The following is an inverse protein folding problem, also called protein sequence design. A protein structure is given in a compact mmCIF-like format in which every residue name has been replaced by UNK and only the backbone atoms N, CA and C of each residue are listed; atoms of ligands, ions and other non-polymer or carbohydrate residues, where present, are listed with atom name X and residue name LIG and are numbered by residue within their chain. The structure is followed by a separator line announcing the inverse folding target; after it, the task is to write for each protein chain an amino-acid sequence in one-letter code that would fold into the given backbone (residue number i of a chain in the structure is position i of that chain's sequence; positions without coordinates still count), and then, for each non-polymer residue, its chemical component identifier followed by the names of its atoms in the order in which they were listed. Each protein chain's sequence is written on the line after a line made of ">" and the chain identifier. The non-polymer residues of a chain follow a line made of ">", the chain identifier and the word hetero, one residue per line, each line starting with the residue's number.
data_IF_447261100219
#
_entry.id   IF_447261100219
#
_cell.length_a   1.000
_cell.length_b   1.000
_cell.length_c   1.000
_cell.angle_alpha   90.00
_cell.angle_beta   90.00
_cell.angle_gamma   90.00
#
_symmetry.space_group_name_H-M   'P 1'
#
loop_
_entity.id
_entity.type
_entity.pdbx_description
1 polymer ?
#
# COMPACT_ATOMS: atom_id res chain seq x y z
N UNK A 1 -20.06 22.70 31.73
CA UNK A 1 -20.81 23.01 30.75
C UNK A 1 -21.91 22.26 30.66
N UNK A 2 -23.16 22.61 30.36
CA UNK A 2 -23.70 21.06 30.34
C UNK A 2 -24.60 21.62 29.23
N UNK A 3 -24.73 22.23 28.33
CA UNK A 3 -25.51 22.85 26.87
C UNK A 3 -24.27 22.35 25.95
N UNK A 4 -24.57 22.29 24.84
CA UNK A 4 -24.07 22.10 23.36
C UNK A 4 -22.70 22.83 22.74
N UNK A 5 -22.14 22.73 22.01
CA UNK A 5 -21.04 23.90 21.25
C UNK A 5 -21.66 23.88 20.15
N UNK A 6 -22.15 24.56 19.28
CA UNK A 6 -22.02 24.60 17.46
C UNK A 6 -20.80 25.29 16.84
N UNK A 7 -20.14 24.84 16.31
CA UNK A 7 -19.13 25.36 15.15
C UNK A 7 -19.71 25.33 13.57
N UNK A 8 -19.39 25.90 13.08
CA UNK A 8 -19.48 26.57 11.62
C UNK A 8 -18.76 25.14 11.09
N UNK A 9 -19.85 25.07 9.57
CA UNK A 9 -18.96 23.74 8.76
C UNK A 9 -17.78 23.68 8.63
N UNK A 10 -17.20 24.54 8.58
CA UNK A 10 -15.23 24.44 8.61
C UNK A 10 -14.15 24.17 9.91
N UNK A 11 -15.13 24.49 10.66
CA UNK A 11 -14.31 24.09 12.21
C UNK A 11 -13.88 24.78 12.02
N UNK A 12 -14.03 26.51 11.85
CA UNK A 12 -12.57 27.33 12.55
C UNK A 12 -13.14 28.00 13.37
N UNK A 13 -14.31 28.47 13.52
CA UNK A 13 -15.18 28.92 14.84
C UNK A 13 -16.57 28.42 15.68
N UNK A 14 -16.26 28.58 16.68
CA UNK A 14 -17.57 28.51 17.59
C UNK A 14 -18.23 29.37 17.58
N UNK A 15 -19.77 29.35 17.47
CA UNK A 15 -20.81 29.86 16.70
C UNK A 15 -21.84 30.02 17.98
N UNK A 16 -21.89 29.28 18.41
CA UNK A 16 -22.69 28.95 19.86
C UNK A 16 -22.06 27.99 20.87
N UNK A 17 -22.16 28.67 22.24
CA UNK A 17 -21.79 27.62 23.07
C UNK A 17 -22.84 27.25 24.44
N UNK A 18 -22.90 26.38 25.08
CA UNK A 18 -23.88 26.23 26.08
C UNK A 18 -25.33 26.17 25.51
N UNK A 19 -25.59 25.37 24.67
CA UNK A 19 -26.88 25.66 23.36
C UNK A 19 -27.91 24.25 23.97
N UNK A 20 -29.05 24.96 24.56
CA UNK A 20 -29.69 23.42 25.12
C UNK A 20 -30.43 23.16 23.51
N UNK A 21 -30.01 22.12 22.80
CA UNK A 21 -30.37 21.55 21.45
C UNK A 21 -31.72 20.73 21.87
N UNK A 22 -33.01 20.84 21.14
CA UNK A 22 -34.27 20.65 21.22
C UNK A 22 -34.88 20.11 20.04
N UNK A 23 -34.37 18.62 19.42
CA UNK A 23 -34.63 18.62 18.08
C UNK A 23 -36.13 17.91 18.43
N UNK A 24 -36.92 17.47 17.13
CA UNK A 24 -38.21 17.04 17.27
C UNK A 24 -38.34 15.72 18.41
N UNK A 25 -39.36 15.65 19.39
CA UNK A 25 -39.25 14.16 19.84
C UNK A 25 -39.86 13.12 18.87
N UNK A 26 -40.48 13.19 18.11
CA UNK A 26 -41.28 12.34 17.05
C UNK A 26 -40.08 11.75 16.50
N UNK A 27 -38.82 12.16 16.33
CA UNK A 27 -38.02 10.92 15.89
C UNK A 27 -37.41 10.07 16.64
N UNK A 28 -37.67 8.79 15.84
CA UNK A 28 -37.03 7.45 16.62
C UNK A 28 -35.74 7.83 16.85
N UNK A 29 -35.47 7.35 18.30
CA UNK A 29 -33.77 6.80 18.99
C UNK A 29 -33.97 5.97 19.33
N UNK A 30 -32.52 4.98 19.49
CA UNK A 30 -32.38 3.91 20.14
C UNK A 30 -31.42 4.32 21.72
N UNK A 31 -31.23 5.74 21.78
CA UNK A 31 -30.13 5.72 22.24
C UNK A 31 -31.57 6.00 23.58
N UNK A 32 -30.63 5.70 25.35
CA UNK A 32 -31.30 5.41 26.01
C UNK A 32 -30.72 7.01 27.16
N UNK A 33 -29.41 7.35 26.62
CA UNK A 33 -29.49 8.90 27.53
C UNK A 33 -30.08 9.75 26.85
N UNK A 34 -30.01 11.07 27.44
CA UNK A 34 -30.91 12.08 27.00
C UNK A 34 -30.01 13.16 25.97
N UNK A 35 -28.58 12.92 26.72
CA UNK A 35 -27.87 13.79 25.79
C UNK A 35 -27.77 12.78 24.24
N UNK A 36 -27.43 11.56 24.66
CA UNK A 36 -27.17 10.89 23.11
C UNK A 36 -28.41 10.56 22.07
N UNK A 37 -29.46 10.47 22.60
CA UNK A 37 -30.60 10.86 22.47
C UNK A 37 -31.13 11.79 21.88
N UNK A 38 -30.71 13.14 22.19
CA UNK A 38 -29.97 14.28 21.46
C UNK A 38 -29.44 14.32 20.43
N UNK A 39 -28.75 13.91 20.44
CA UNK A 39 -27.48 13.86 19.49
C UNK A 39 -27.96 13.06 18.22
N UNK A 40 -28.30 11.84 18.06
CA UNK A 40 -28.96 10.83 17.35
C UNK A 40 -30.24 11.96 16.88
N UNK A 41 -30.69 12.24 17.78
CA UNK A 41 -31.85 12.65 16.54
C UNK A 41 -31.68 13.95 15.79
N UNK A 42 -30.65 15.34 16.34
CA UNK A 42 -30.20 16.33 15.83
C UNK A 42 -29.59 15.75 14.62
N UNK A 43 -28.21 14.98 14.16
CA UNK A 43 -28.10 14.24 13.22
C UNK A 43 -28.90 13.76 12.44
N UNK A 44 -30.59 13.33 12.53
CA UNK A 44 -31.12 13.15 11.38
C UNK A 44 -32.26 13.88 11.06
N UNK A 45 -31.91 15.40 12.42
CA UNK A 45 -32.93 16.79 11.41
C UNK A 45 -32.32 17.17 11.09
N UNK A 46 -31.08 17.36 11.18
CA UNK A 46 -30.19 18.33 10.60
C UNK A 46 -28.35 17.58 9.99
N UNK A 47 -28.49 18.17 8.54
CA UNK A 47 -27.27 17.50 7.84
C UNK A 47 -25.96 18.10 8.70
N UNK A 48 -25.46 17.37 9.65
CA UNK A 48 -24.69 17.60 10.98
C UNK A 48 -23.61 16.79 11.42
N UNK A 49 -22.58 16.36 11.72
CA UNK A 49 -21.79 15.91 12.45
C UNK A 49 -22.26 16.14 13.84
N UNK A 50 -22.43 15.34 14.67
CA UNK A 50 -22.71 15.21 15.99
C UNK A 50 -21.51 14.74 16.81
N UNK A 51 -20.87 15.21 17.78
CA UNK A 51 -20.38 14.37 18.64
C UNK A 51 -20.82 14.80 20.01
N UNK A 52 -21.05 13.44 20.62
CA UNK A 52 -21.42 13.16 22.09
C UNK A 52 -20.27 12.78 23.17
N UNK A 53 -20.05 13.26 23.74
CA UNK A 53 -18.91 12.86 24.89
C UNK A 53 -19.94 12.66 26.07
N UNK A 54 -19.39 11.29 26.83
CA UNK A 54 -19.95 10.78 28.30
C UNK A 54 -19.32 10.81 29.00
N UNK A 55 -19.46 11.56 29.91
CA UNK A 55 -18.50 11.69 31.16
C UNK A 55 -18.51 10.21 32.21
N UNK A 56 -19.39 10.13 32.14
CA UNK A 56 -20.05 8.75 33.25
C UNK A 56 -19.33 7.24 32.61
N UNK A 57 -18.98 7.55 30.96
CA UNK A 57 -19.03 5.86 30.18
C UNK A 57 -17.39 6.40 29.73
N UNK A 58 -16.88 7.62 29.55
CA UNK A 58 -15.52 7.50 29.42
C UNK A 58 -15.71 7.43 27.50
N UNK A 59 -16.97 7.59 27.02
CA UNK A 59 -17.28 7.43 25.41
C UNK A 59 -17.14 8.24 24.57
N UNK A 60 -16.80 8.09 23.63
CA UNK A 60 -16.76 9.54 22.27
C UNK A 60 -17.89 8.42 21.32
N UNK A 61 -18.63 9.25 21.15
CA UNK A 61 -19.88 8.45 19.67
C UNK A 61 -20.35 9.51 18.83
N UNK A 62 -19.94 9.40 17.85
CA UNK A 62 -20.01 10.41 16.50
C UNK A 62 -21.60 10.11 15.77
N UNK A 63 -22.10 10.49 15.26
CA UNK A 63 -23.71 10.84 14.95
C UNK A 63 -23.81 11.34 13.14
N UNK A 64 -23.53 10.39 12.67
CA UNK A 64 -23.48 11.30 11.29
C UNK A 64 -25.08 10.37 10.42
N UNK A 65 -26.00 11.46 9.98
CA UNK A 65 -27.05 10.87 9.15
C UNK A 65 -28.10 9.94 10.25
N UNK A 66 -28.27 9.96 11.25
CA UNK A 66 -28.66 8.99 12.57
C UNK A 66 -27.50 7.66 12.80
N UNK A 67 -26.61 7.53 11.76
CA UNK A 67 -25.69 6.32 12.45
C UNK A 67 -24.83 6.72 13.33
N UNK A 68 -24.70 6.22 14.48
CA UNK A 68 -24.18 6.26 15.38
C UNK A 68 -22.55 5.23 15.32
N UNK A 69 -21.65 5.96 15.40
CA UNK A 69 -20.06 5.51 15.49
C UNK A 69 -19.43 5.92 16.83
N UNK A 70 -19.26 4.72 17.28
CA UNK A 70 -18.19 4.57 18.91
C UNK A 70 -16.87 4.83 18.66
N UNK A 71 -16.18 5.92 19.43
CA UNK A 71 -14.98 5.81 19.30
C UNK A 71 -14.28 4.97 20.35
N UNK A 72 -12.73 4.29 20.54
CA UNK A 72 -12.31 3.34 20.97
C UNK A 72 -11.64 3.93 22.00
N UNK A 73 -11.58 3.80 22.99
CA UNK A 73 -10.37 4.19 24.08
C UNK A 73 -8.64 4.26 23.60
N UNK A 74 -8.16 5.82 23.34
CA UNK A 74 -7.13 5.79 22.60
C UNK A 74 -6.06 4.56 23.20
N UNK A 75 -5.76 4.07 24.52
CA UNK A 75 -4.78 3.28 25.11
C UNK A 75 -5.13 1.61 24.29
N UNK A 76 -6.70 1.02 23.89
CA UNK A 76 -7.03 0.26 23.15
C UNK A 76 -6.75 0.15 21.46
N UNK A 77 -7.09 1.90 21.14
CA UNK A 77 -6.76 1.82 19.44
C UNK A 77 -5.14 1.62 19.36
N UNK A 78 -4.49 2.20 20.35
CA UNK A 78 -2.75 2.23 20.22
C UNK A 78 -2.23 0.70 20.44
N UNK A 79 -3.14 -0.02 21.68
CA UNK A 79 -2.30 -1.67 21.56
C UNK A 79 -2.79 -2.45 20.14
N UNK A 80 -3.69 -1.85 19.47
CA UNK A 80 -3.86 -2.78 18.42
C UNK A 80 -3.16 -2.08 17.06
N UNK A 81 -2.99 -0.87 16.85
CA UNK A 81 -2.02 0.12 16.05
C UNK A 81 -0.54 -0.52 16.35
N UNK A 82 -0.05 -0.95 17.43
CA UNK A 82 0.94 -1.42 17.73
C UNK A 82 1.49 -2.80 17.03
N UNK A 83 0.22 -3.98 17.14
CA UNK A 83 0.05 -5.19 17.08
C UNK A 83 0.28 -5.52 15.31
N UNK A 84 -0.78 -4.23 14.86
CA UNK A 84 -1.26 -4.56 13.44
C UNK A 84 0.62 -3.99 12.52
N UNK A 85 1.40 -3.20 13.23
CA UNK A 85 2.39 -2.35 12.25
C UNK A 85 3.72 -3.34 12.78
N UNK A 86 3.78 -4.52 14.28
CA UNK A 86 4.31 -5.91 14.21
C UNK A 86 4.54 -6.51 13.25
N UNK A 87 2.99 -7.06 12.99
CA UNK A 87 2.34 -7.99 11.80
C UNK A 87 2.76 -7.23 10.69
N UNK A 88 2.58 -5.85 10.20
CA UNK A 88 3.37 -5.37 8.94
C UNK A 88 4.52 -5.55 8.94
N UNK A 89 5.56 -5.24 10.27
CA UNK A 89 6.99 -4.95 9.61
C UNK A 89 7.47 -6.89 9.52
N UNK A 90 6.55 -7.68 10.15
CA UNK A 90 6.96 -9.27 9.82
C UNK A 90 6.79 -9.49 8.56
N UNK A 91 5.30 -8.96 7.88
CA UNK A 91 5.19 -9.39 6.31
C UNK A 91 6.57 -8.61 5.68
N UNK A 92 6.61 -7.32 5.94
CA UNK A 92 7.82 -6.50 5.15
C UNK A 92 8.93 -7.38 5.10
N UNK A 93 9.55 -7.77 5.89
CA UNK A 93 10.65 -8.69 5.97
C UNK A 93 10.35 -10.09 5.19
N UNK A 94 9.28 -10.92 5.21
CA UNK A 94 8.79 -11.26 4.11
C UNK A 94 8.78 -11.17 2.55
N UNK A 95 8.42 -10.27 2.77
CA UNK A 95 8.71 -9.51 0.98
C UNK A 95 9.67 -9.07 0.82
N UNK A 96 10.65 -8.47 1.59
CA UNK A 96 11.93 -8.62 1.09
C UNK A 96 12.97 -9.14 0.70
N UNK A 97 13.28 -10.77 1.81
CA UNK A 97 12.89 -11.69 1.06
C UNK A 97 13.04 -12.60 0.05
N UNK A 98 11.78 -12.15 -0.25
CA UNK A 98 10.74 -13.05 -1.76
C UNK A 98 11.39 -12.29 -2.72
N UNK A 99 11.08 -10.79 -2.50
CA UNK A 99 12.01 -9.99 -3.97
C UNK A 99 13.51 -10.09 -4.13
N UNK A 100 14.29 -10.53 -2.97
CA UNK A 100 15.90 -10.76 -2.83
C UNK A 100 15.92 -11.53 -3.47
N UNK A 101 15.30 -13.14 -3.59
CA UNK A 101 15.01 -14.27 -4.14
C UNK A 101 14.40 -14.15 -5.36
N UNK A 102 13.73 -13.13 -6.20
CA UNK A 102 13.09 -13.33 -6.88
C UNK A 102 14.44 -12.52 -8.14
N UNK A 103 15.17 -11.17 -7.24
CA UNK A 103 16.06 -10.80 -8.01
C UNK A 103 17.60 -11.37 -8.49
N UNK A 104 17.63 -12.19 -6.98
CA UNK A 104 18.57 -13.45 -7.77
C UNK A 104 18.23 -14.41 -9.28
N UNK A 105 17.15 -14.53 -9.02
CA UNK A 105 16.12 -15.46 -10.36
C UNK A 105 16.48 -14.71 -11.34
N UNK A 106 15.78 -13.74 -11.48
CA UNK A 106 16.14 -12.72 -12.78
C UNK A 106 17.37 -12.29 -13.19
N UNK A 107 18.89 -12.06 -12.44
CA UNK A 107 20.20 -11.85 -12.56
C UNK A 107 20.65 -13.20 -13.50
N UNK A 108 20.15 -14.70 -12.83
CA UNK A 108 20.23 -15.91 -13.35
C UNK A 108 19.92 -16.07 -14.86
N UNK A 109 18.36 -15.17 -15.26
CA UNK A 109 17.99 -15.81 -16.51
C UNK A 109 16.77 -17.05 -16.21
N UNK A 110 16.35 -17.59 -14.96
CA UNK A 110 15.70 -18.27 -14.62
C UNK A 110 14.64 -17.93 -13.58
N UNK A 111 13.85 -17.48 -13.91
CA UNK A 111 12.48 -16.86 -13.44
C UNK A 111 11.38 -17.66 -13.57
N UNK A 112 10.36 -18.30 -12.70
CA UNK A 112 9.04 -18.40 -13.04
C UNK A 112 7.51 -17.69 -12.25
N UNK A 113 6.90 -17.83 -12.61
CA UNK A 113 5.41 -17.28 -12.64
C UNK A 113 5.23 -17.12 -11.10
N UNK A 114 5.83 -18.25 -10.69
CA UNK A 114 5.13 -18.56 -9.12
C UNK A 114 6.12 -17.17 -8.58
N UNK A 115 7.38 -17.42 -8.98
CA UNK A 115 8.23 -16.52 -8.25
C UNK A 115 7.87 -14.61 -7.90
N UNK A 116 7.56 -14.42 -9.10
CA UNK A 116 6.77 -12.94 -9.44
C UNK A 116 5.41 -12.98 -9.00
N UNK A 117 4.26 -13.95 -9.12
CA UNK A 117 3.23 -14.07 -8.00
C UNK A 117 3.93 -13.99 -6.66
N UNK A 118 4.50 -14.59 -6.23
CA UNK A 118 4.65 -14.68 -4.50
C UNK A 118 5.23 -13.24 -4.04
N UNK A 119 5.70 -12.55 -4.82
CA UNK A 119 6.43 -11.38 -4.56
C UNK A 119 5.05 -10.14 -4.74
N UNK A 120 4.54 -9.92 -5.72
CA UNK A 120 3.02 -9.65 -6.24
C UNK A 120 2.01 -9.80 -4.70
N UNK A 121 1.58 -11.34 -4.50
CA UNK A 121 1.24 -11.62 -3.27
C UNK A 121 1.28 -10.76 -2.40
N UNK A 122 2.35 -11.14 -1.40
CA UNK A 122 3.30 -10.33 -0.69
C UNK A 122 3.43 -8.83 -0.58
N UNK A 123 3.60 -8.29 -1.79
CA UNK A 123 3.45 -6.71 -1.18
C UNK A 123 1.73 -6.30 -1.14
N UNK A 124 1.09 -6.96 -2.13
CA UNK A 124 -0.38 -6.59 -1.58
C UNK A 124 -1.17 -6.45 -0.05
N UNK A 125 -0.46 -7.69 0.63
CA UNK A 125 -0.38 -8.01 1.62
C UNK A 125 -0.06 -6.72 2.82
N UNK A 126 0.95 -6.46 2.67
CA UNK A 126 1.54 -5.43 3.16
C UNK A 126 0.93 -4.42 2.65
N UNK A 127 0.48 -3.76 1.60
CA UNK A 127 -0.15 -2.59 1.45
C UNK A 127 -1.61 -2.53 2.26
N UNK A 128 -2.30 -3.71 2.14
CA UNK A 128 -3.50 -3.95 3.07
C UNK A 128 -3.38 -3.72 4.38
N UNK A 129 -2.41 -4.19 5.26
CA UNK A 129 -1.80 -4.30 6.78
C UNK A 129 -1.59 -2.80 6.96
N UNK A 130 -0.73 -1.70 5.69
CA UNK A 130 -0.63 -0.29 5.71
C UNK A 130 -1.82 0.41 5.86
N UNK A 131 -3.10 -0.02 4.99
CA UNK A 131 -4.20 0.84 4.63
C UNK A 131 -5.06 0.41 6.20
N UNK A 132 -4.74 -0.82 7.24
CA UNK A 132 -5.28 -1.02 8.36
C UNK A 132 -4.84 -0.48 9.07
N UNK A 133 -3.58 0.05 9.32
CA UNK A 133 -2.40 0.47 10.72
C UNK A 133 -3.34 2.44 10.25
N UNK A 134 -2.72 2.66 9.48
CA UNK A 134 -3.67 4.28 8.65
C UNK A 134 -4.90 4.42 9.42
N UNK A 135 -5.73 3.81 9.61
CA UNK A 135 -7.23 3.83 10.16
C UNK A 135 -7.00 4.02 11.26
N UNK A 136 -6.09 3.50 12.10
CA UNK A 136 -5.84 3.44 13.39
C UNK A 136 -5.21 4.65 13.75
N UNK A 137 -4.43 5.37 12.97
CA UNK A 137 -3.65 6.66 13.19
C UNK A 137 -4.92 7.83 12.76
N UNK A 138 -5.64 7.59 12.20
CA UNK A 138 -6.64 8.48 12.15
C UNK A 138 -7.59 8.58 12.98
N UNK A 139 -7.57 7.38 13.97
CA UNK A 139 -8.63 7.30 15.38
C UNK A 139 -7.76 7.82 16.42
N UNK A 140 -6.47 8.10 16.08
CA UNK A 140 -5.62 8.15 17.34
C UNK A 140 -5.09 9.34 17.10
N UNK A 141 -5.33 10.11 16.11
CA UNK A 141 -5.34 11.56 15.87
C UNK A 141 -3.88 12.18 16.12
N UNK A 142 -3.43 12.93 17.45
CA UNK A 142 -2.25 13.27 17.34
C UNK A 142 -1.35 12.46 18.18
N UNK A 143 -2.21 11.33 18.29
CA UNK A 143 -1.28 10.48 19.52
C UNK A 143 -0.93 9.33 18.80
N UNK A 144 -1.31 9.22 17.17
CA UNK A 144 -0.82 8.29 16.42
C UNK A 144 0.81 8.56 15.62
N UNK A 145 1.04 9.89 15.77
CA UNK A 145 2.40 10.04 14.99
C UNK A 145 3.69 9.19 14.82
N UNK A 146 3.66 8.77 16.24
CA UNK A 146 4.69 7.85 16.17
C UNK A 146 5.06 6.27 15.17
N UNK A 147 3.63 5.77 15.32
CA UNK A 147 3.04 5.01 14.35
C UNK A 147 2.68 5.26 13.22
N UNK A 148 2.83 6.73 12.78
CA UNK A 148 2.61 7.36 11.40
C UNK A 148 3.87 6.96 10.99
N UNK A 149 4.75 7.93 11.60
CA UNK A 149 6.22 7.70 11.06
C UNK A 149 6.73 6.39 11.11
N UNK A 150 6.51 5.71 12.00
CA UNK A 150 7.24 4.34 11.72
C UNK A 150 6.31 3.15 10.51
N UNK A 151 4.77 3.52 10.14
CA UNK A 151 4.16 2.90 8.83
C UNK A 151 4.98 3.47 7.79
N UNK A 152 5.67 5.16 7.71
CA UNK A 152 6.15 5.28 6.53
C UNK A 152 7.22 4.79 6.09
N UNK A 153 8.35 4.66 7.08
CA UNK A 153 9.28 3.98 7.14
C UNK A 153 9.70 2.71 6.68
N UNK A 154 8.23 1.48 7.23
CA UNK A 154 7.99 0.50 6.73
C UNK A 154 7.51 0.28 5.02
N UNK A 155 6.96 1.34 4.62
CA UNK A 155 6.37 1.44 3.37
C UNK A 155 7.48 1.89 2.05
N UNK A 156 8.15 2.30 2.69
CA UNK A 156 9.59 2.60 1.54
C UNK A 156 9.66 1.69 0.31
N UNK A 157 9.42 2.66 -0.35
CA UNK A 157 9.58 1.67 -1.73
C UNK A 157 8.56 0.63 -2.39
N UNK A 158 7.88 0.42 -1.37
CA UNK A 158 6.57 -1.05 -1.42
C UNK A 158 5.65 -0.98 -2.72
N UNK A 159 5.24 0.82 -2.65
CA UNK A 159 4.75 0.82 -4.24
C UNK A 159 5.26 0.97 -5.66
N UNK A 160 6.28 1.69 -5.36
CA UNK A 160 7.06 1.36 -6.39
C UNK A 160 7.96 0.28 -7.10
N UNK A 161 8.13 -0.79 -5.88
CA UNK A 161 8.50 -2.23 -6.46
C UNK A 161 8.01 -3.01 -6.86
N UNK A 162 5.99 -3.00 -6.55
CA UNK A 162 5.02 -3.70 -6.66
C UNK A 162 4.67 -2.95 -8.29
N UNK A 163 4.73 -1.52 -8.75
CA UNK A 163 4.59 -0.97 -10.00
C UNK A 163 5.54 -1.47 -10.68
N UNK A 164 7.14 -1.96 -10.56
CA UNK A 164 7.87 -1.88 -11.47
C UNK A 164 7.76 -3.69 -11.43
N UNK A 165 7.26 -4.33 -10.37
CA UNK A 165 7.25 -5.96 -10.48
C UNK A 165 5.93 -6.23 -11.86
N UNK A 166 4.62 -5.41 -11.78
CA UNK A 166 3.62 -5.68 -12.69
C UNK A 166 4.19 -5.14 -14.06
N UNK A 167 5.12 -4.03 -14.49
CA UNK A 167 5.72 -3.77 -15.45
C UNK A 167 6.69 -5.26 -16.03
N UNK A 168 6.87 -5.92 -15.84
CA UNK A 168 7.91 -6.77 -15.49
C UNK A 168 7.28 -7.91 -16.14
N UNK A 169 6.01 -8.27 -15.51
CA UNK A 169 5.87 -9.73 -15.64
C UNK A 169 4.15 -9.53 -16.35
N UNK A 170 3.22 -8.56 -16.38
CA UNK A 170 2.38 -8.39 -16.85
C UNK A 170 2.45 -8.77 -18.46
N UNK A 171 1.38 -9.36 -19.24
CA UNK A 171 1.28 -9.85 -20.09
C UNK A 171 1.56 -8.97 -21.42
N UNK A 172 0.49 -7.79 -20.95
CA UNK A 172 1.06 -6.36 -21.58
C UNK A 172 1.41 -4.66 -20.13
N UNK A 173 2.00 -4.19 -21.30
CA UNK A 173 2.64 -3.11 -20.51
C UNK A 173 2.85 -1.84 -21.09
N UNK A 174 1.57 -1.64 -20.79
CA UNK A 174 1.08 -0.38 -21.59
C UNK A 174 0.20 0.65 -20.35
N UNK A 175 0.55 1.81 -20.03
CA UNK A 175 0.19 2.55 -18.80
C UNK A 175 -1.23 2.07 -18.10
N UNK A 176 -2.09 2.03 -18.90
CA UNK A 176 -3.38 1.68 -18.87
C UNK A 176 -3.35 0.89 -18.23
N UNK A 177 -3.25 -0.57 -18.95
CA UNK A 177 -2.77 -2.02 -18.38
C UNK A 177 -2.49 -1.98 -17.11
N UNK A 178 -0.97 -1.37 -16.67
CA UNK A 178 -0.73 -1.23 -15.39
C UNK A 178 -1.40 -0.94 -14.53
N UNK A 179 -1.80 0.59 -14.58
CA UNK A 179 -2.70 1.03 -13.76
C UNK A 179 -4.30 -0.02 -13.39
N UNK A 180 -4.96 -0.24 -14.44
CA UNK A 180 -5.96 -1.10 -14.44
C UNK A 180 -5.83 -2.95 -13.51
N UNK A 181 -4.19 -3.37 -13.72
CA UNK A 181 -4.02 -4.48 -12.86
C UNK A 181 -3.83 -4.11 -11.51
N UNK A 182 -2.98 -2.72 -11.26
CA UNK A 182 -2.79 -2.17 -9.70
C UNK A 182 -4.13 -1.92 -9.29
N UNK A 183 -5.08 -1.34 -9.23
CA UNK A 183 -6.13 -0.69 -9.35
C UNK A 183 -7.26 -2.80 -8.84
N UNK A 184 -7.22 -3.13 -9.40
CA UNK A 184 -7.68 -4.89 -9.85
C UNK A 184 -7.05 -5.51 -8.52
N UNK A 185 -5.93 -5.58 -8.02
CA UNK A 185 -5.44 -6.38 -7.35
C UNK A 185 -5.76 -5.72 -6.01
N UNK A 186 -5.77 -4.48 -5.68
CA UNK A 186 -6.09 -3.50 -4.09
C UNK A 186 -7.55 -4.27 -4.07
N UNK A 187 -8.59 -4.26 -5.12
CA UNK A 187 -9.94 -4.70 -4.89
C UNK A 187 -10.51 -5.92 -4.21
N UNK A 188 -9.21 -7.14 -5.15
CA UNK A 188 -9.56 -8.29 -4.28
C UNK A 188 -9.74 -8.72 -3.23
N UNK A 189 -11.03 -10.11 -3.08
CA UNK A 189 -10.91 -10.61 -1.85
C UNK A 189 -9.51 -11.22 -1.17
N UNK A 190 -9.81 -11.32 0.08
CA UNK A 190 -8.47 -11.69 0.53
C UNK A 190 -7.93 -13.10 0.30
N UNK A 191 -9.29 -13.94 0.04
CA UNK A 191 -8.98 -15.38 -0.37
C UNK A 191 -8.74 -15.47 -1.90
N UNK A 192 -9.14 -14.60 -2.82
CA UNK A 192 -8.73 -14.44 -4.26
C UNK A 192 -7.52 -14.06 -4.11
N UNK A 193 -6.70 -13.32 -3.63
CA UNK A 193 -5.26 -13.07 -2.89
C UNK A 193 -4.13 -14.37 -3.23
N UNK A 194 -4.63 -14.68 -2.14
CA UNK A 194 -4.18 -16.14 -2.38
C UNK A 194 -3.82 -17.16 -3.05
N UNK A 195 -4.91 -17.08 -3.80
CA UNK A 195 -5.08 -18.21 -5.32
C UNK A 195 -3.90 -17.68 -6.25
N UNK A 196 -2.76 -18.50 -6.54
CA UNK A 196 -1.76 -18.19 -7.46
C UNK A 196 -2.49 -17.67 -9.23
N UNK A 197 -3.62 -18.83 -9.29
CA UNK A 197 -4.18 -18.88 -10.27
C UNK A 197 -5.37 -17.30 -11.15
N UNK A 198 -5.67 -16.81 -9.80
CA UNK A 198 -6.28 -15.85 -10.29
C UNK A 198 -5.30 -14.32 -9.96
N UNK A 199 -3.93 -14.56 -9.38
CA UNK A 199 -3.46 -13.63 -9.61
C UNK A 199 -2.62 -13.67 -10.44
N UNK A 200 -1.97 -15.05 -12.06
CA UNK A 200 -2.38 -15.10 -12.70
C UNK A 200 -3.10 -14.53 -14.08
N UNK A 201 -3.99 -14.37 -13.83
CA UNK A 201 -5.22 -13.72 -14.62
C UNK A 201 -5.17 -12.53 -14.25
N UNK A 202 -4.93 -11.84 -13.36
CA UNK A 202 -4.92 -10.01 -13.17
C UNK A 202 -3.95 -9.59 -13.58
N UNK A 203 -2.22 -10.52 -14.18
CA UNK A 203 -1.49 -9.97 -15.20
C UNK A 203 -1.50 -10.28 -16.54
N UNK A 204 -2.97 -11.15 -16.74
CA UNK A 204 -3.22 -11.64 -18.16
C UNK A 204 -2.65 -13.10 -18.85
N UNK A 205 -1.85 -13.81 -17.78
CA UNK A 205 -2.18 -14.89 -18.04
C UNK A 205 -3.29 -16.01 -18.29
N UNK A 206 -3.22 -17.18 -18.77
CA UNK A 206 -4.41 -18.35 -17.83
C UNK A 206 -4.32 -18.69 -16.65
N UNK A 207 -5.64 -18.89 -16.16
CA UNK A 207 -5.82 -19.05 -15.00
C UNK A 207 -5.07 -20.33 -13.99
N UNK A 208 -5.38 -21.41 -15.44
CA UNK A 208 -4.81 -22.56 -15.17
C UNK A 208 -3.37 -22.78 -15.71
N UNK A 209 -2.81 -22.24 -15.85
CA UNK A 209 -1.79 -22.30 -16.04
C UNK A 209 -0.70 -22.75 -14.72
N UNK A 210 0.22 -23.71 -15.15
CA UNK A 210 1.13 -24.29 -13.95
C UNK A 210 1.91 -22.90 -13.63
N UNK A 211 1.95 -22.34 -12.67
CA UNK A 211 2.72 -21.05 -12.25
C UNK A 211 3.87 -21.28 -11.98
N UNK A 212 4.40 -22.49 -11.22
CA UNK A 212 5.47 -23.37 -11.01
C UNK A 212 6.61 -23.95 -12.29
N UNK A 213 5.86 -24.38 -13.33
CA UNK A 213 6.83 -25.01 -14.51
C UNK A 213 6.88 -23.67 -15.27
N UNK A 214 5.98 -22.94 -15.57
CA UNK A 214 6.05 -21.81 -16.33
C UNK A 214 7.35 -20.72 -16.58
N UNK A 215 7.90 -20.71 -17.47
CA UNK A 215 8.98 -20.02 -17.18
C UNK A 215 8.59 -18.42 -17.83
N UNK A 216 9.09 -17.52 -17.01
CA UNK A 216 9.16 -16.11 -17.61
C UNK A 216 10.08 -15.41 -17.63
N UNK A 217 10.29 -13.93 -18.69
CA UNK A 217 10.86 -13.47 -19.10
C UNK A 217 10.51 -11.58 -17.83
N UNK A 218 11.37 -11.42 -17.15
CA UNK A 218 11.49 -9.88 -16.69
C UNK A 218 11.77 -9.02 -18.06
N UNK A 219 11.12 -8.25 -17.82
CA UNK A 219 11.47 -6.80 -19.27
C UNK A 219 12.74 -6.05 -18.35
N UNK A 220 12.67 -5.84 -16.83
CA UNK A 220 14.10 -5.47 -16.38
C UNK A 220 13.58 -3.96 -15.35
N UNK A 221 12.51 -3.90 -15.31
CA UNK A 221 12.30 -2.94 -14.57
C UNK A 221 12.30 -2.58 -13.07
N UNK A 222 12.60 -4.09 -12.54
CA UNK A 222 12.86 -4.07 -11.09
C UNK A 222 14.40 -4.19 -10.95
N UNK A 223 14.81 -4.74 -11.70
CA UNK A 223 16.55 -4.71 -11.49
C UNK A 223 17.24 -3.02 -11.87
N UNK A 224 16.43 -2.35 -12.92
CA UNK A 224 16.83 -0.88 -13.52
C UNK A 224 16.55 -0.06 -12.39
N UNK A 225 15.55 -0.27 -11.38
CA UNK A 225 15.00 0.52 -10.35
C UNK A 225 15.67 0.94 -8.93
N UNK A 226 16.49 -0.25 -8.99
CA UNK A 226 17.51 -0.50 -8.07
C UNK A 226 18.60 0.51 -8.16
N UNK A 227 18.74 0.73 -9.65
CA UNK A 227 20.43 1.25 -10.01
C UNK A 227 20.09 2.81 -9.90
N UNK A 228 20.68 3.15 -8.54
CA UNK A 228 20.90 4.44 -8.29
C UNK A 228 21.03 6.12 -9.31
N UNK A 229 20.08 6.48 -8.69
CA UNK A 229 19.67 7.90 -9.84
C UNK A 229 19.56 7.56 -11.28
N UNK A 230 19.13 6.66 -11.65
CA UNK A 230 18.93 6.20 -13.10
C UNK A 230 17.26 6.82 -12.87
N UNK A 231 16.85 7.64 -13.90
CA UNK A 231 15.35 8.27 -14.41
C UNK A 231 14.35 6.84 -14.39
N UNK A 232 13.44 7.33 -14.27
CA UNK A 232 12.26 6.59 -14.68
C UNK A 232 11.98 6.56 -16.15
N UNK A 233 11.84 7.55 -16.76
CA UNK A 233 11.82 7.57 -17.99
C UNK A 233 12.85 7.09 -18.78
N UNK A 234 14.58 7.36 -18.57
CA UNK A 234 15.69 6.20 -18.70
C UNK A 234 14.97 4.80 -18.78
N UNK A 235 14.96 4.33 -17.64
CA UNK A 235 14.72 2.72 -17.36
C UNK A 235 13.30 2.53 -18.66
N UNK A 236 12.02 3.35 -18.58
CA UNK A 236 11.34 3.23 -19.95
C UNK A 236 12.09 2.60 -20.99
N UNK A 237 12.81 3.36 -21.75
CA UNK A 237 13.65 3.53 -22.89
C UNK A 237 14.47 2.99 -22.95
N UNK A 238 15.16 2.13 -21.98
CA UNK A 238 16.04 1.00 -21.71
C UNK A 238 15.21 -0.24 -22.30
N UNK A 239 13.98 -0.09 -21.36
CA UNK A 239 12.93 -1.50 -21.04
C UNK A 239 12.53 -1.94 -22.91
N UNK A 240 11.90 -0.47 -23.40
CA UNK A 240 11.40 -0.75 -24.73
C UNK A 240 12.65 -0.98 -25.89
N UNK A 241 13.86 -0.46 -25.66
CA UNK A 241 14.96 -0.66 -26.85
C UNK A 241 15.36 -1.73 -26.63
N UNK A 242 15.24 -3.00 -25.38
CA UNK A 242 15.54 -4.45 -25.48
C UNK A 242 14.75 -5.35 -24.98
N UNK A 243 13.76 -4.91 -24.79
CA UNK A 243 12.49 -5.71 -24.26
C UNK A 243 12.58 -6.75 -23.35
N UNK A 244 13.92 -7.68 -22.82
CA UNK A 244 13.95 -8.31 -21.79
C UNK A 244 15.29 -8.18 -21.29
N UNK A 245 15.37 -7.81 -20.07
CA UNK A 245 16.48 -8.15 -19.13
C UNK A 245 17.54 -8.61 -19.38
N UNK A 246 17.32 -9.88 -19.93
CA UNK A 246 18.38 -10.91 -20.73
C UNK A 246 19.15 -10.16 -22.28
N UNK A 247 18.68 -9.57 -22.84
CA UNK A 247 19.14 -9.20 -23.98
C UNK A 247 19.85 -7.65 -23.64
N UNK A 248 19.12 -6.87 -22.18
CA UNK A 248 20.24 -5.83 -21.57
C UNK A 248 21.37 -6.14 -21.40
N UNK A 249 21.41 -6.78 -20.17
CA UNK A 249 22.55 -7.89 -19.73
C UNK A 249 23.79 -8.31 -20.68
N UNK A 250 23.41 -8.54 -22.06
CA UNK A 250 24.04 -8.95 -22.68
C UNK A 250 24.94 -7.76 -24.01
N UNK A 251 23.51 -7.09 -23.79
CA UNK A 251 23.79 -5.52 -25.03
C UNK A 251 25.28 -5.52 -24.38
N UNK A 252 25.81 -4.56 -25.48
CA UNK A 252 27.38 -4.00 -25.07
C UNK A 252 26.93 -2.71 -24.76
N UNK A 253 28.06 -1.85 -24.02
CA UNK A 253 27.74 -0.32 -23.71
C UNK A 253 27.35 0.50 -24.77
N UNK A 254 27.94 0.35 -25.47
CA UNK A 254 27.50 1.60 -27.18
C UNK A 254 26.36 1.13 -27.21
N UNK A 255 25.32 -0.23 -27.33
CA UNK A 255 24.36 -0.27 -27.64
C UNK A 255 23.02 0.88 -26.49
N UNK A 256 24.05 0.60 -25.02
CA UNK A 256 22.74 1.34 -24.13
C UNK A 256 23.22 2.44 -24.63
N UNK A 257 24.30 3.00 -24.66
CA UNK A 257 24.58 4.89 -24.64
C UNK A 257 23.48 5.19 -25.76
N UNK A 258 23.70 4.41 -27.10
CA UNK A 258 22.83 4.28 -28.23
C UNK A 258 21.41 4.68 -27.61
N UNK A 259 20.81 4.48 -26.49
CA UNK A 259 19.26 5.22 -25.87
C UNK A 259 19.48 6.40 -25.81
N UNK A 260 18.65 7.30 -26.39
CA UNK A 260 18.21 8.64 -25.87
C UNK A 260 18.26 9.13 -24.88
N UNK A 261 18.96 9.87 -24.69
CA UNK A 261 19.00 10.32 -22.40
C UNK A 261 20.13 9.39 -22.04
N UNK A 262 20.61 7.99 -22.44
CA UNK A 262 21.41 7.69 -22.09
C UNK A 262 22.88 7.54 -22.93
N UNK A 263 23.98 8.62 -21.75
CA UNK A 263 25.48 8.40 -22.11
C UNK A 263 25.99 7.37 -21.04
N UNK A 264 27.68 7.75 -21.70
CA UNK A 264 28.79 6.85 -20.79
C UNK A 264 28.78 7.19 -18.86
N UNK A 265 28.55 7.85 -18.77
CA UNK A 265 28.19 8.10 -17.41
C UNK A 265 27.16 7.45 -16.99
N UNK A 266 26.20 7.12 -17.48
CA UNK A 266 24.77 6.60 -16.85
C UNK A 266 24.51 4.96 -17.51
N UNK A 267 25.91 4.79 -18.65
CA UNK A 267 25.94 3.27 -19.14
C UNK A 267 26.73 2.54 -17.65
N UNK A 268 27.92 3.58 -17.39
CA UNK A 268 28.59 3.05 -16.14
C UNK A 268 27.84 3.02 -15.14
N UNK A 269 27.04 3.70 -14.68
CA UNK A 269 26.35 3.81 -13.71
C UNK A 269 25.43 2.47 -13.11
N UNK A 270 24.56 2.08 -14.56
CA UNK A 270 23.88 0.94 -14.72
C UNK A 270 24.70 -0.79 -14.53
N UNK A 271 25.92 -0.40 -15.55
CA UNK A 271 26.60 -1.42 -14.96
C UNK A 271 27.00 -1.90 -13.69
N UNK A 272 28.01 -0.73 -12.99
CA UNK A 272 28.07 -0.94 -11.88
C UNK A 272 27.21 -0.93 -10.98
N UNK A 273 25.67 -0.73 -10.81
CA UNK A 273 24.50 -0.72 -10.13
C UNK A 273 23.93 -2.26 -10.33
N UNK A 274 24.03 -3.30 -11.57
CA UNK A 274 23.84 -4.27 -11.77
C UNK A 274 25.02 -5.09 -10.67
N UNK A 275 26.50 -4.94 -11.32
CA UNK A 275 27.46 -5.91 -10.58
C UNK A 275 27.38 -5.84 -9.03
N UNK A 276 27.05 -4.71 -8.26
CA UNK A 276 26.08 -4.57 -7.20
C UNK A 276 25.43 -5.48 -6.69
N UNK A 277 24.44 -5.28 -7.42
CA UNK A 277 23.37 -6.67 -7.18
C UNK A 277 23.59 -7.93 -7.00
N UNK A 278 24.57 -8.09 -8.31
CA UNK A 278 25.10 -9.43 -8.31
C UNK A 278 26.12 -9.95 -7.20
N UNK A 279 26.67 -9.14 -6.87
CA UNK A 279 27.65 -9.34 -5.60
C UNK A 279 26.69 -9.91 -4.11
N UNK A 280 25.55 -8.64 -4.29
CA UNK A 280 25.05 -8.71 -2.98
C UNK A 280 23.99 -10.31 -3.08
N UNK A 281 23.53 -10.53 -3.95
CA UNK A 281 22.77 -12.06 -4.46
C UNK A 281 24.31 -13.09 -3.98
N UNK A 282 25.18 -12.83 -4.78
CA UNK A 282 26.07 -14.00 -4.35
C UNK A 282 26.48 -14.33 -2.65
N UNK A 283 26.95 -12.98 -2.01
CA UNK A 283 26.87 -13.10 -0.41
C UNK A 283 26.24 -13.69 0.35
N UNK A 284 24.76 -13.41 0.21
CA UNK A 284 23.89 -14.23 1.35
C UNK A 284 23.69 -15.43 0.61
N UNK A 285 24.16 -15.90 -0.09
CA UNK A 285 23.87 -17.35 -1.00
C UNK A 285 25.08 -17.86 0.21
N UNK A 286 26.60 -17.76 0.49
CA UNK A 286 27.60 -18.05 1.19
C UNK A 286 26.71 -18.22 2.85
N UNK A 287 25.61 -17.40 3.03
CA UNK A 287 25.61 -17.49 4.21
C UNK A 287 24.38 -18.05 5.07
N UNK A 288 23.64 -18.80 3.81
CA UNK A 288 22.72 -19.68 4.18
C UNK A 288 22.85 -21.33 3.66
N UNK A 289 24.31 -21.82 3.47
CA UNK A 289 24.65 -22.99 3.46
C UNK A 289 24.83 -22.96 5.31
#
# INVERSE_FOLDING_TARGET
>A
MDGAIVVDSDASRITWANVQMMPDPTIHSAETGTRHRTAERVSKQVDALVIAISQRRDVVSIYVDGVKYILEDIPSVLAKSNQALATLTTYRTRLDDLSQRLTSSELRGNVFLYDALAVLQRSELVSRMATEVERYIVELGTEGRLIEMQLEEAMVGVAAQRIALIRDYAVEDTEESVERIAVSLAKLPHQDLLDFGTLAEQLGYDRKVNTQDFAVEPRGYRILGEVPRLPRLAIQKLVHRFGSLEELLAAPDSAIEAVEGIGEARTRDIREGIRRLRETVRADQTFTR
#
